data_IF_816100172233
#
_entry.id   IF_816100172233
#
_cell.length_a   1.000
_cell.length_b   1.000
_cell.length_c   1.000
_cell.angle_alpha   90.00
_cell.angle_beta   90.00
_cell.angle_gamma   90.00
#
_symmetry.space_group_name_H-M   'P 1'
#
loop_
_entity.id
_entity.type
_entity.pdbx_description
1 polymer ?
#
# COMPACT_ATOMS: atom_id res chain seq x y z
N UNK A 1 -48.65 52.16 19.22
CA UNK A 1 -47.23 51.74 19.68
C UNK A 1 -47.33 50.32 19.01
N UNK A 2 -48.18 49.53 19.24
CA UNK A 2 -48.26 48.16 19.14
C UNK A 2 -47.30 47.67 17.09
N UNK A 3 -47.91 48.68 16.71
CA UNK A 3 -47.72 48.26 15.24
C UNK A 3 -45.71 48.79 15.46
N UNK A 4 -45.38 50.03 15.92
CA UNK A 4 -43.88 49.98 15.43
C UNK A 4 -43.10 49.68 16.47
N UNK A 5 -43.97 48.15 17.78
CA UNK A 5 -42.93 47.09 17.78
C UNK A 5 -42.93 46.31 16.95
N UNK A 6 -44.15 45.81 16.74
CA UNK A 6 -44.05 44.51 15.51
C UNK A 6 -43.16 45.01 14.07
N UNK A 7 -43.40 46.20 13.81
CA UNK A 7 -42.48 46.96 12.53
C UNK A 7 -40.82 46.69 13.11
N UNK A 8 -40.54 46.75 14.73
CA UNK A 8 -39.12 46.55 15.00
C UNK A 8 -38.71 45.10 14.96
N UNK A 9 -39.67 44.03 15.71
CA UNK A 9 -39.33 42.62 15.93
C UNK A 9 -39.21 42.33 13.94
N UNK A 10 -40.12 42.58 13.40
CA UNK A 10 -40.04 42.24 11.59
C UNK A 10 -38.39 42.74 11.05
N UNK A 11 -37.97 43.46 11.56
CA UNK A 11 -36.96 44.28 11.00
C UNK A 11 -35.43 43.50 11.67
N UNK A 12 -35.70 43.10 13.11
CA UNK A 12 -34.30 42.36 13.86
C UNK A 12 -34.50 40.73 12.67
N UNK A 13 -35.73 40.24 12.23
CA UNK A 13 -35.72 38.78 11.40
C UNK A 13 -35.37 38.87 9.78
N UNK A 14 -35.26 40.40 9.50
CA UNK A 14 -34.70 40.63 8.41
C UNK A 14 -33.02 40.71 7.87
N UNK A 15 -32.64 40.62 8.89
CA UNK A 15 -31.31 40.53 8.73
C UNK A 15 -29.93 39.35 8.31
N UNK A 16 -31.35 38.77 8.76
CA UNK A 16 -30.47 37.11 8.35
C UNK A 16 -31.10 36.78 6.82
N UNK A 17 -30.12 37.66 5.75
CA UNK A 17 -30.52 36.71 4.36
C UNK A 17 -29.25 35.34 4.06
N UNK A 18 -30.50 34.56 3.66
CA UNK A 18 -29.80 33.36 3.27
C UNK A 18 -28.08 33.49 2.66
N UNK A 19 -27.05 33.03 3.59
CA UNK A 19 -25.76 33.13 3.02
C UNK A 19 -25.80 32.33 1.41
N UNK A 20 -25.15 32.59 0.60
CA UNK A 20 -25.65 31.65 -0.64
C UNK A 20 -24.72 30.55 -0.69
N UNK A 21 -25.42 29.28 -0.98
CA UNK A 21 -25.06 28.01 -1.03
C UNK A 21 -23.13 28.25 -1.30
N UNK A 22 -22.90 28.99 -2.56
CA UNK A 22 -20.96 29.13 -2.81
C UNK A 22 -20.85 29.64 -1.40
N UNK A 23 -20.90 31.06 -1.01
CA UNK A 23 -20.34 31.10 0.43
C UNK A 23 -20.62 30.22 1.29
N UNK A 24 -21.35 29.26 2.03
CA UNK A 24 -21.68 28.46 2.90
C UNK A 24 -20.61 27.04 2.75
N UNK A 25 -20.41 27.03 1.48
CA UNK A 25 -19.39 25.92 1.23
C UNK A 25 -18.29 26.53 1.03
N UNK A 26 -17.85 27.74 0.78
CA UNK A 26 -16.20 27.83 0.60
C UNK A 26 -15.60 28.27 1.63
N UNK A 27 -16.18 29.13 2.99
CA UNK A 27 -16.20 29.21 3.94
C UNK A 27 -16.31 28.43 5.19
N UNK A 28 -17.35 28.03 5.16
CA UNK A 28 -18.05 26.88 6.48
C UNK A 28 -17.63 25.06 5.99
N UNK A 29 -17.92 24.73 5.06
CA UNK A 29 -18.01 23.55 4.84
C UNK A 29 -16.71 23.13 3.94
N UNK A 30 -15.89 23.62 3.37
CA UNK A 30 -14.58 23.53 2.64
C UNK A 30 -13.42 23.09 3.80
N UNK A 31 -13.24 24.25 4.43
CA UNK A 31 -12.17 24.00 5.76
C UNK A 31 -12.34 22.74 6.73
N UNK A 32 -14.11 22.49 7.23
CA UNK A 32 -14.72 21.77 7.69
C UNK A 32 -14.29 20.38 7.58
N UNK A 33 -14.02 20.01 5.90
CA UNK A 33 -13.90 18.62 5.52
C UNK A 33 -12.83 18.62 5.30
N UNK A 34 -11.67 19.94 5.01
CA UNK A 34 -10.16 19.62 5.26
C UNK A 34 -9.74 19.48 6.29
N UNK A 35 -10.31 19.83 7.78
CA UNK A 35 -10.35 19.78 8.88
C UNK A 35 -10.19 18.15 9.56
N UNK A 36 -11.47 17.57 8.40
CA UNK A 36 -11.98 15.94 9.07
C UNK A 36 -10.79 15.51 7.90
N UNK A 37 -10.32 15.43 6.60
CA UNK A 37 -9.17 15.01 6.03
C UNK A 37 -8.26 14.93 6.78
N UNK A 38 -7.45 15.70 7.04
CA UNK A 38 -6.39 15.91 7.83
C UNK A 38 -6.25 14.77 8.89
N UNK A 39 -7.02 14.94 9.75
CA UNK A 39 -7.56 14.47 11.26
C UNK A 39 -7.48 12.27 10.75
N UNK A 40 -8.13 12.24 9.70
CA UNK A 40 -8.07 11.00 9.12
C UNK A 40 -6.51 10.94 8.65
N UNK A 41 -5.67 11.81 7.70
CA UNK A 41 -5.11 11.18 7.59
C UNK A 41 -3.39 11.31 8.60
N UNK A 42 -3.94 12.33 9.72
CA UNK A 42 -2.92 11.80 10.67
C UNK A 42 -3.22 10.45 11.68
N UNK A 43 -4.49 10.12 12.21
CA UNK A 43 -4.78 8.72 12.37
C UNK A 43 -4.26 8.16 11.76
N UNK A 44 -4.08 8.09 10.54
CA UNK A 44 -3.64 6.43 9.58
C UNK A 44 -1.93 6.62 10.07
N UNK A 45 -1.03 7.98 9.75
CA UNK A 45 0.01 8.03 10.15
C UNK A 45 0.01 7.16 11.53
N UNK A 46 -0.98 7.93 12.39
CA UNK A 46 -0.09 7.22 13.87
C UNK A 46 -0.25 5.80 14.41
N UNK A 47 -1.15 5.06 13.76
CA UNK A 47 -2.18 3.54 13.16
C UNK A 47 -0.10 2.96 12.55
N UNK A 48 0.15 3.68 11.44
CA UNK A 48 1.49 3.00 10.97
C UNK A 48 2.52 3.04 11.63
N UNK A 49 2.75 4.18 12.27
CA UNK A 49 3.74 4.12 13.45
C UNK A 49 3.91 3.18 14.38
N UNK A 50 2.70 2.46 15.02
CA UNK A 50 2.62 1.87 15.83
C UNK A 50 3.01 0.36 15.10
N UNK A 51 1.85 0.02 14.09
CA UNK A 51 2.55 -1.08 13.17
C UNK A 51 4.09 -1.21 12.68
N UNK A 52 4.63 0.11 12.82
CA UNK A 52 6.28 -0.09 12.49
C UNK A 52 6.92 -0.41 13.94
N UNK A 53 6.28 0.05 14.75
CA UNK A 53 7.07 -0.08 16.13
C UNK A 53 7.04 -1.65 16.70
N UNK A 54 6.15 -2.27 16.27
CA UNK A 54 5.55 -3.85 16.36
C UNK A 54 6.07 -4.51 15.82
N UNK A 55 6.18 -3.98 14.18
CA UNK A 55 7.26 -4.51 13.27
C UNK A 55 8.74 -5.15 12.98
N UNK A 56 9.09 -3.90 13.67
CA UNK A 56 10.82 -3.29 13.89
C UNK A 56 11.34 -3.39 15.26
N UNK A 57 10.38 -3.95 16.47
CA UNK A 57 11.02 -3.96 17.49
C UNK A 57 12.22 -4.64 17.78
N UNK A 58 12.48 -6.13 16.95
CA UNK A 58 13.98 -6.57 16.54
C UNK A 58 14.72 -5.97 16.09
N UNK A 59 14.61 -4.63 15.57
CA UNK A 59 15.81 -3.95 14.48
C UNK A 59 15.93 -2.85 15.22
N UNK A 60 15.88 -2.69 16.50
CA UNK A 60 16.74 -1.73 17.44
C UNK A 60 16.41 -0.04 17.00
N UNK A 61 15.37 0.12 16.02
CA UNK A 61 15.19 1.05 15.55
C UNK A 61 14.18 2.02 16.43
N UNK A 62 14.62 3.50 16.34
CA UNK A 62 13.93 4.46 17.64
C UNK A 62 12.86 4.72 17.01
N UNK A 63 11.61 3.54 17.10
CA UNK A 63 10.46 3.90 16.52
C UNK A 63 9.94 5.29 16.79
N UNK A 64 9.88 5.77 17.98
CA UNK A 64 9.48 6.62 18.92
C UNK A 64 9.64 8.41 18.67
N UNK A 65 10.39 8.66 17.78
CA UNK A 65 11.17 9.91 17.07
C UNK A 65 10.94 9.97 15.46
N UNK A 66 9.75 9.01 15.01
CA UNK A 66 9.87 8.87 13.46
C UNK A 66 9.39 10.37 13.18
N UNK A 67 9.52 11.01 12.00
CA UNK A 67 8.65 12.21 11.37
C UNK A 67 7.90 11.17 10.49
N UNK A 68 7.16 12.43 10.30
CA UNK A 68 6.18 11.92 9.15
C UNK A 68 6.88 11.54 7.66
N UNK A 69 7.42 11.93 7.32
CA UNK A 69 8.29 11.59 5.86
C UNK A 69 9.06 10.35 6.11
N UNK A 70 9.89 9.82 7.22
CA UNK A 70 10.43 8.44 7.67
C UNK A 70 9.15 7.52 8.18
N UNK A 71 8.15 7.63 9.00
CA UNK A 71 7.21 7.18 8.80
C UNK A 71 6.44 6.12 7.13
N UNK A 72 6.38 7.20 6.42
CA UNK A 72 6.14 6.99 4.87
C UNK A 72 6.78 6.02 4.70
N UNK A 73 8.24 6.66 4.79
CA UNK A 73 8.99 5.71 3.52
C UNK A 73 9.30 4.51 4.33
N UNK A 74 9.85 3.98 5.81
CA UNK A 74 10.34 2.57 6.66
C UNK A 74 8.42 2.00 5.89
N UNK A 75 7.57 2.78 6.24
CA UNK A 75 6.37 1.67 5.93
C UNK A 75 6.64 1.05 4.20
N UNK A 76 6.57 2.04 3.43
CA UNK A 76 7.28 1.50 1.85
C UNK A 76 8.20 0.78 1.87
N UNK A 77 9.36 0.81 2.54
CA UNK A 77 10.09 -0.46 2.70
C UNK A 77 9.90 -1.40 3.25
N UNK A 78 9.15 -1.54 4.16
CA UNK A 78 8.88 -2.79 4.87
C UNK A 78 8.04 -3.46 3.86
N UNK A 79 6.72 -2.66 3.11
CA UNK A 79 5.66 -3.51 2.37
C UNK A 79 6.33 -3.97 0.94
N UNK A 80 7.71 -2.89 0.71
CA UNK A 80 7.96 -3.67 -0.43
C UNK A 80 8.81 -4.97 0.24
N UNK A 81 9.57 -5.36 0.96
CA UNK A 81 10.22 -6.22 1.79
C UNK A 81 9.13 -7.29 1.64
N UNK A 82 8.19 -7.21 2.66
CA UNK A 82 6.56 -8.12 2.38
C UNK A 82 6.50 -8.71 0.94
N UNK A 83 6.32 -7.89 0.12
CA UNK A 83 5.93 -7.96 -1.62
C UNK A 83 7.79 -9.46 -1.86
N UNK A 84 8.65 -8.60 -1.49
CA UNK A 84 9.89 -9.57 -2.43
C UNK A 84 9.53 -11.00 -1.25
N UNK A 85 9.36 -11.11 -0.15
CA UNK A 85 9.63 -12.42 0.89
C UNK A 85 8.85 -13.29 0.85
N UNK A 86 7.35 -12.83 -0.18
CA UNK A 86 6.84 -14.37 -0.14
C UNK A 86 5.01 -13.39 -1.17
N UNK A 87 5.23 -13.86 -2.28
CA UNK A 87 4.05 -14.05 -3.26
C UNK A 87 4.34 -15.21 -3.39
N UNK A 88 3.21 -16.13 -2.99
CA UNK A 88 2.36 -17.63 -3.50
C UNK A 88 3.38 -18.30 -4.70
N UNK A 89 3.36 -17.23 -5.83
CA UNK A 89 3.85 -17.45 -6.96
C UNK A 89 5.50 -17.84 -6.75
N UNK A 90 6.24 -16.92 -5.79
CA UNK A 90 7.59 -16.70 -5.86
C UNK A 90 8.07 -17.98 -5.02
N UNK A 91 7.21 -18.37 -4.06
CA UNK A 91 7.59 -19.76 -3.17
C UNK A 91 7.38 -21.11 -3.80
N UNK A 92 6.70 -21.00 -4.84
CA UNK A 92 6.22 -22.04 -5.77
C UNK A 92 7.42 -22.11 -7.01
N UNK A 93 7.34 -20.85 -7.45
CA UNK A 93 9.41 -20.88 -8.29
C UNK A 93 9.98 -21.20 -7.91
N UNK A 94 10.28 -20.89 -6.34
CA UNK A 94 11.60 -21.38 -5.70
C UNK A 94 11.71 -22.82 -5.15
N UNK A 95 10.52 -23.47 -4.84
CA UNK A 95 10.37 -24.43 -4.88
C UNK A 95 10.69 -25.93 -5.99
N UNK A 96 9.80 -25.47 -7.13
CA UNK A 96 9.89 -25.84 -8.75
C UNK A 96 11.48 -25.85 -9.11
N UNK A 97 12.43 -24.54 -8.32
CA UNK A 97 13.59 -24.56 -8.83
C UNK A 97 14.49 -25.47 -8.32
N UNK A 98 14.16 -25.72 -7.13
CA UNK A 98 14.51 -26.37 -6.36
C UNK A 98 14.78 -27.68 -6.38
N UNK A 99 13.55 -28.45 -7.16
CA UNK A 99 12.98 -29.64 -7.64
C UNK A 99 13.48 -30.19 -8.80
N UNK A 100 13.62 -28.79 -9.79
CA UNK A 100 14.61 -28.78 -11.02
C UNK A 100 16.29 -29.27 -10.69
N UNK A 101 16.36 -28.45 -9.65
CA UNK A 101 18.49 -28.89 -9.31
C UNK A 101 18.38 -30.29 -9.01
N UNK A 102 17.18 -30.81 -8.31
CA UNK A 102 17.54 -31.71 -7.67
C UNK A 102 17.13 -32.76 -9.24
N UNK A 103 16.19 -32.78 -10.17
CA UNK A 103 16.74 -33.88 -11.14
C UNK A 103 17.52 -33.70 -11.82
N UNK A 104 17.97 -32.44 -11.83
CA UNK A 104 19.37 -32.34 -12.32
C UNK A 104 20.50 -32.51 -12.36
N UNK A 105 20.64 -32.74 -11.03
CA UNK A 105 21.99 -33.54 -9.99
C UNK A 105 21.32 -35.13 -10.21
N UNK A 106 20.40 -35.47 -10.38
CA UNK A 106 20.05 -37.12 -9.96
C UNK A 106 20.58 -37.67 -11.34
N UNK A 107 20.00 -36.96 -12.80
CA UNK A 107 20.15 -37.03 -13.83
C UNK A 107 22.24 -37.09 -14.12
N UNK A 108 22.47 -35.91 -13.56
CA UNK A 108 24.37 -36.08 -13.81
C UNK A 108 24.77 -37.30 -12.85
N UNK A 109 24.27 -37.70 -12.20
CA UNK A 109 25.24 -38.74 -10.75
C UNK A 109 24.82 -40.28 -11.42
N UNK A 110 23.92 -40.17 -12.64
CA UNK A 110 23.98 -41.54 -13.25
C UNK A 110 22.38 -42.38 -12.48
N UNK A 111 21.85 -41.32 -11.85
CA UNK A 111 20.11 -41.66 -11.65
C UNK A 111 19.35 -42.49 -12.60
N UNK A 112 19.43 -41.50 -13.85
CA UNK A 112 18.58 -41.74 -14.89
C UNK A 112 18.82 -43.35 -15.70
N UNK A 113 19.20 -44.43 -15.79
CA UNK A 113 18.91 -45.46 -15.90
C UNK A 113 19.81 -45.34 -17.14
N UNK A 114 20.61 -44.80 -17.47
CA UNK A 114 21.49 -44.81 -18.81
C UNK A 114 21.04 -43.85 -19.98
N UNK A 115 20.00 -42.96 -19.68
CA UNK A 115 20.10 -41.42 -20.42
C UNK A 115 20.74 -40.85 -21.10
N UNK A 116 20.83 -40.87 -22.51
CA UNK A 116 21.57 -40.11 -23.19
C UNK A 116 21.58 -38.54 -22.39
N UNK A 117 22.94 -37.72 -22.44
CA UNK A 117 23.14 -36.42 -22.10
C UNK A 117 22.52 -35.45 -22.88
N UNK A 118 22.08 -35.65 -24.15
CA UNK A 118 21.32 -35.06 -25.16
C UNK A 118 19.61 -34.83 -24.84
N UNK A 119 19.32 -36.07 -24.12
CA UNK A 119 17.97 -36.17 -23.52
C UNK A 119 17.44 -35.62 -22.11
N UNK A 120 18.04 -35.88 -21.60
CA UNK A 120 18.50 -35.06 -20.11
C UNK A 120 18.66 -33.83 -20.36
N UNK A 121 19.21 -33.01 -20.99
CA UNK A 121 19.41 -31.79 -21.21
C UNK A 121 17.84 -31.07 -22.13
N UNK A 122 17.07 -32.18 -22.75
CA UNK A 122 16.26 -31.75 -23.05
C UNK A 122 14.63 -31.84 -22.64
N UNK A 123 14.80 -32.86 -21.88
CA UNK A 123 14.37 -33.00 -20.02
C UNK A 123 14.16 -31.71 -19.44
N UNK A 124 15.21 -31.35 -18.73
CA UNK A 124 15.69 -29.94 -18.11
C UNK A 124 14.80 -29.24 -18.81
N UNK A 125 14.90 -28.73 -20.28
CA UNK A 125 14.89 -27.61 -20.88
C UNK A 125 13.59 -27.58 -20.94
N UNK A 126 12.64 -28.66 -21.17
CA UNK A 126 11.45 -28.50 -21.20
C UNK A 126 10.37 -28.67 -19.91
N UNK A 127 11.21 -28.95 -18.55
CA UNK A 127 10.81 -28.76 -17.04
C UNK A 127 11.00 -27.49 -16.71
N UNK A 128 11.58 -26.88 -17.33
CA UNK A 128 12.41 -25.10 -17.06
C UNK A 128 11.27 -24.25 -17.34
N UNK A 129 10.42 -23.64 -16.76
CA UNK A 129 8.98 -22.31 -16.92
C UNK A 129 9.65 -21.71 -17.60
N UNK A 130 8.80 -21.12 -19.00
CA UNK A 130 9.74 -19.68 -18.80
C UNK A 130 8.77 -19.20 -18.28
N UNK A 131 10.19 -18.21 -16.89
CA UNK A 131 9.74 -17.40 -16.26
C UNK A 131 9.08 -15.98 -17.23
N UNK A 132 7.46 -16.36 -17.39
CA UNK A 132 7.07 -15.27 -18.23
C UNK A 132 7.01 -13.71 -17.28
N UNK A 133 7.64 -12.84 -17.47
CA UNK A 133 7.18 -11.73 -17.97
C UNK A 133 5.84 -11.14 -16.84
N UNK A 134 5.88 -11.25 -15.39
CA UNK A 134 4.86 -10.56 -15.16
C UNK A 134 5.72 -9.37 -13.63
N UNK A 135 6.68 -8.55 -14.28
CA UNK A 135 6.55 -7.42 -13.22
C UNK A 135 5.57 -6.02 -13.34
N UNK A 136 4.84 -6.62 -12.29
CA UNK A 136 3.49 -5.51 -12.94
C UNK A 136 4.35 -4.52 -12.80
N UNK A 137 4.46 -2.96 -13.85
CA UNK A 137 4.12 -2.21 -13.82
C UNK A 137 4.13 -1.29 -12.35
N UNK A 138 4.48 -0.14 -12.21
CA UNK A 138 4.27 0.53 -11.22
C UNK A 138 3.33 1.33 -11.55
N UNK A 139 1.98 1.19 -10.57
CA UNK A 139 0.79 1.29 -10.53
C UNK A 139 0.78 3.18 -10.53
N UNK A 140 1.83 4.06 -9.76
CA UNK A 140 2.33 5.20 -10.06
C UNK A 140 3.00 5.72 -11.25
N UNK A 141 1.55 6.83 -12.09
CA UNK A 141 2.29 7.08 -12.55
C UNK A 141 2.12 8.74 -12.34
N UNK A 142 3.24 9.42 -12.10
CA UNK A 142 3.00 11.06 -11.55
C UNK A 142 2.46 11.62 -13.10
N UNK A 143 1.84 12.67 -12.62
CA UNK A 143 0.80 13.50 -13.54
C UNK A 143 1.94 14.27 -13.78
#
# INVERSE_FOLDING_TARGET
ILESQLSRMAAHDAQHQPVSRTYQYRKVMKPMLERKRRARINRCLDELKELMVTALQSEGENVSKLEKADILELTVRHLQSLRSASSPQDRYDEGWTACLDQVNRFLKEGGGGGLPPSEAVRLIAHLTPEVSKARPEPLWRPW
#
